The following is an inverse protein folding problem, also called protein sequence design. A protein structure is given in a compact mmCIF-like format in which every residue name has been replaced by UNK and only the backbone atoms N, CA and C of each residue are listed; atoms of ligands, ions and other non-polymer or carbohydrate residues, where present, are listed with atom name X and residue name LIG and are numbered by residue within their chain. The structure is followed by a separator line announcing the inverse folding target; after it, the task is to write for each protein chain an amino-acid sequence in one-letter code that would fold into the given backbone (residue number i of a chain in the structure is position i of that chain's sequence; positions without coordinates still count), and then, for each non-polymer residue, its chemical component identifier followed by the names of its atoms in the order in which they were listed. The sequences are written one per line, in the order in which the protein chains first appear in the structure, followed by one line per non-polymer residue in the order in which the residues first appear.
data_IF_953760422613
#
_entry.id   IF_953760422613
#
_cell.length_a   1.000
_cell.length_b   1.000
_cell.length_c   1.000
_cell.angle_alpha   90.00
_cell.angle_beta   90.00
_cell.angle_gamma   90.00
#
_symmetry.space_group_name_H-M   'P 1'
#
loop_
_entity.id
_entity.type
_entity.pdbx_description
1 polymer ?
#
# COMPACT_ATOMS: atom_id res chain seq x y z
N UNK A 1 -20.49 64.08 -6.66
CA UNK A 1 -19.84 63.06 -5.79
C UNK A 1 -20.61 61.70 -6.70
N UNK A 2 -20.39 60.78 -6.77
CA UNK A 2 -20.77 59.52 -7.28
C UNK A 2 -19.77 58.29 -6.89
N UNK A 3 -19.98 57.97 -5.59
CA UNK A 3 -18.95 56.77 -5.67
C UNK A 3 -19.37 55.47 -5.76
N UNK A 4 -18.69 54.85 -7.03
CA UNK A 4 -19.08 53.42 -7.02
C UNK A 4 -18.39 51.95 -6.39
N UNK A 5 -19.38 51.48 -5.82
CA UNK A 5 -18.89 50.50 -4.67
C UNK A 5 -18.32 49.34 -5.43
N UNK A 6 -17.51 48.80 -5.70
CA UNK A 6 -17.10 47.17 -6.44
C UNK A 6 -17.20 46.50 -5.56
N UNK A 7 -18.28 45.58 -5.66
CA UNK A 7 -18.55 43.99 -4.86
C UNK A 7 -17.06 43.13 -5.56
N UNK A 8 -16.66 43.06 -4.13
CA UNK A 8 -15.54 42.09 -4.48
C UNK A 8 -16.31 40.38 -4.43
N UNK A 9 -16.15 39.25 -5.75
CA UNK A 9 -16.71 38.14 -5.17
C UNK A 9 -15.44 37.14 -4.59
N UNK A 10 -15.20 36.52 -4.10
CA UNK A 10 -14.07 35.54 -3.73
C UNK A 10 -14.52 34.53 -4.37
N UNK A 11 -13.29 34.09 -5.30
CA UNK A 11 -13.14 32.86 -5.83
C UNK A 11 -13.14 31.88 -4.94
N UNK A 12 -14.00 31.06 -4.96
CA UNK A 12 -13.98 29.38 -4.50
C UNK A 12 -12.92 28.41 -4.95
N UNK A 13 -11.95 28.49 -4.53
CA UNK A 13 -10.97 27.60 -5.43
C UNK A 13 -11.40 26.32 -4.73
N UNK A 14 -11.95 25.52 -5.26
CA UNK A 14 -12.35 24.03 -4.88
C UNK A 14 -10.59 23.05 -5.55
N UNK A 15 -10.18 22.74 -3.88
CA UNK A 15 -9.08 22.00 -4.07
C UNK A 15 -9.54 20.38 -4.55
N UNK A 16 -9.04 20.48 -5.86
CA UNK A 16 -9.10 18.97 -6.52
C UNK A 16 -7.49 18.05 -5.81
N UNK A 17 -7.90 17.30 -5.20
CA UNK A 17 -7.29 16.25 -4.48
C UNK A 17 -7.19 15.16 -5.96
N UNK A 18 -5.71 14.82 -5.97
CA UNK A 18 -5.85 13.84 -6.72
C UNK A 18 -6.14 12.51 -6.51
N UNK A 19 -6.76 11.60 -7.06
CA UNK A 19 -7.68 10.67 -7.08
C UNK A 19 -6.86 9.39 -6.48
N UNK A 20 -5.42 9.45 -7.14
CA UNK A 20 -4.30 8.25 -6.87
C UNK A 20 -3.35 9.19 -5.28
N UNK A 21 -2.89 8.05 -4.79
CA UNK A 21 -2.27 8.37 -3.60
C UNK A 21 -0.94 9.37 -3.97
N UNK A 22 -0.01 9.91 -3.16
CA UNK A 22 0.27 10.98 -3.44
C UNK A 22 1.82 10.49 -3.89
N UNK A 23 3.07 9.92 -4.43
CA UNK A 23 3.88 9.36 -5.48
C UNK A 23 3.61 8.21 -5.89
N UNK A 24 2.56 7.27 -5.59
CA UNK A 24 1.63 6.59 -6.61
C UNK A 24 2.02 6.64 -8.21
N UNK A 25 2.63 5.41 -8.48
CA UNK A 25 2.94 5.68 -9.93
C UNK A 25 2.13 6.16 -10.94
N UNK A 26 0.66 5.69 -10.98
CA UNK A 26 -0.18 6.06 -12.17
C UNK A 26 -0.92 7.40 -11.16
N UNK A 27 -1.47 8.35 -12.03
CA UNK A 27 -1.92 9.21 -11.72
C UNK A 27 -3.33 8.92 -12.44
N UNK A 28 -3.93 9.56 -11.86
CA UNK A 28 -5.56 9.58 -12.37
C UNK A 28 -6.09 11.06 -11.51
N UNK A 29 -6.70 11.32 -12.58
CA UNK A 29 -8.10 12.66 -12.08
C UNK A 29 -9.39 11.93 -12.12
N UNK A 30 -9.41 11.03 -12.46
CA UNK A 30 -11.29 10.52 -12.33
C UNK A 30 -11.51 10.16 -11.33
N UNK A 31 -12.12 10.43 -10.21
CA UNK A 31 -12.60 9.79 -8.74
C UNK A 31 -13.42 8.18 -9.65
N UNK A 32 -13.13 7.40 -8.43
CA UNK A 32 -13.66 6.33 -8.14
C UNK A 32 -14.81 6.14 -6.59
N UNK A 33 -16.24 5.88 -7.22
CA UNK A 33 -16.44 5.78 -5.56
C UNK A 33 -16.28 4.48 -5.44
N UNK A 34 -16.25 4.55 -4.24
CA UNK A 34 -15.98 2.71 -3.48
C UNK A 34 -16.37 2.71 -2.15
N UNK A 35 -17.14 1.82 -1.44
CA UNK A 35 -17.97 1.61 -0.12
C UNK A 35 -17.70 0.05 -0.03
N UNK A 36 -17.56 0.10 1.36
CA UNK A 36 -17.22 -1.47 2.51
C UNK A 36 -18.86 -1.62 2.82
N UNK A 37 -19.81 -1.90 2.43
CA UNK A 37 -21.26 -2.40 2.50
C UNK A 37 -21.30 -2.64 3.81
N UNK A 38 -20.54 -3.64 4.04
CA UNK A 38 -20.20 -4.51 5.38
C UNK A 38 -20.56 -2.97 6.58
N UNK A 39 -19.66 -2.94 6.70
CA UNK A 39 -19.25 -1.16 7.74
C UNK A 39 -20.17 0.17 7.17
N UNK A 40 -21.05 0.14 6.34
CA UNK A 40 -21.85 1.19 5.72
C UNK A 40 -20.55 2.13 5.39
N UNK A 41 -19.33 1.99 5.03
CA UNK A 41 -17.90 2.74 5.22
C UNK A 41 -18.06 3.32 3.75
N UNK A 42 -18.27 4.95 3.37
CA UNK A 42 -17.79 5.17 2.23
C UNK A 42 -16.35 5.97 1.70
N UNK A 43 -15.68 5.39 1.14
CA UNK A 43 -14.45 6.01 0.65
C UNK A 43 -14.31 7.23 0.20
N UNK A 44 -13.76 8.10 1.45
CA UNK A 44 -13.39 9.95 0.74
C UNK A 44 -11.73 9.65 0.38
N UNK A 45 -11.53 10.32 -0.34
CA UNK A 45 -10.09 10.75 -0.91
C UNK A 45 -9.27 10.96 0.08
N UNK A 46 -8.08 10.28 0.87
CA UNK A 46 -7.00 10.19 1.17
C UNK A 46 -7.43 10.42 3.18
N UNK A 47 -8.62 9.76 3.14
CA UNK A 47 -9.14 10.25 4.59
C UNK A 47 -8.20 8.45 4.90
N UNK A 48 -8.23 8.76 6.07
CA UNK A 48 -7.66 7.40 7.28
C UNK A 48 -9.47 6.67 7.30
N UNK A 49 -9.21 5.32 7.32
CA UNK A 49 -10.10 4.46 7.53
C UNK A 49 -9.94 3.49 8.84
N UNK A 50 -10.85 3.34 9.55
CA UNK A 50 -10.60 2.41 10.87
C UNK A 50 -10.27 1.03 9.78
N UNK A 51 -9.35 -0.17 10.24
CA UNK A 51 -8.93 -1.37 9.97
C UNK A 51 -10.41 -1.93 9.91
N UNK A 52 -10.77 -2.40 11.24
CA UNK A 52 -11.99 -2.88 11.48
C UNK A 52 -13.11 -2.80 10.47
N UNK A 53 -13.24 -1.84 9.66
CA UNK A 53 -14.51 -1.13 8.99
C UNK A 53 -14.55 -1.94 7.71
N UNK A 54 -12.89 -2.55 7.76
CA UNK A 54 -12.52 -3.13 5.84
C UNK A 54 -11.72 -4.17 5.81
N UNK A 55 -12.67 -5.00 6.52
CA UNK A 55 -12.34 -6.59 6.86
C UNK A 55 -13.10 -7.73 5.34
N UNK A 56 -13.76 -6.85 4.64
CA UNK A 56 -14.44 -7.17 3.75
C UNK A 56 -14.04 -6.18 2.32
N UNK A 57 -14.03 -7.11 1.17
CA UNK A 57 -13.99 -6.53 0.01
C UNK A 57 -14.82 -5.46 -0.07
N UNK A 58 -14.40 -3.98 -0.67
CA UNK A 58 -15.32 -3.52 -1.20
C UNK A 58 -16.26 -3.29 -2.58
N UNK A 59 -17.53 -2.78 -2.52
CA UNK A 59 -18.42 -2.73 -3.69
C UNK A 59 -17.60 -1.59 -4.05
N UNK A 60 -17.50 -1.38 -5.66
CA UNK A 60 -16.73 -0.89 -6.47
C UNK A 60 -17.93 -0.08 -7.65
N UNK A 61 -18.17 1.31 -7.66
CA UNK A 61 -19.29 1.75 -8.63
C UNK A 61 -17.95 2.66 -9.58
N UNK A 62 -18.84 1.52 -10.61
CA UNK A 62 -17.82 2.05 -12.10
C UNK A 62 -18.70 3.26 -12.44
N UNK A 63 -18.52 3.60 -14.15
CA UNK A 63 -18.67 4.94 -14.40
C UNK A 63 -20.04 4.47 -15.12
N UNK A 64 -20.75 5.89 -15.14
CA UNK A 64 -22.13 5.98 -15.69
C UNK A 64 -22.28 5.06 -17.29
N UNK A 65 -21.80 4.62 -17.63
CA UNK A 65 -21.52 3.84 -18.91
C UNK A 65 -21.20 2.76 -18.74
N UNK A 66 -21.17 2.33 -17.38
CA UNK A 66 -20.88 0.58 -17.16
C UNK A 66 -22.35 -0.22 -17.96
N UNK A 67 -22.00 -1.29 -18.52
CA UNK A 67 -23.04 -1.88 -18.73
C UNK A 67 -22.58 -3.41 -18.29
N UNK A 68 -23.38 -4.64 -18.89
CA UNK A 68 -23.26 -6.22 -18.60
C UNK A 68 -21.78 -6.47 -19.76
N UNK A 69 -21.66 -5.82 -21.15
CA UNK A 69 -21.23 -6.38 -21.98
C UNK A 69 -19.54 -5.61 -21.62
N UNK A 70 -19.43 -5.19 -21.01
CA UNK A 70 -18.23 -4.05 -20.83
C UNK A 70 -17.45 -4.47 -19.85
N UNK A 71 -16.51 -5.56 -19.52
CA UNK A 71 -15.52 -5.99 -18.96
C UNK A 71 -14.97 -4.86 -18.43
N UNK A 72 -14.63 -4.96 -16.55
CA UNK A 72 -13.51 -3.97 -15.96
C UNK A 72 -12.14 -4.91 -14.86
N UNK A 73 -10.89 -4.40 -14.91
CA UNK A 73 -10.15 -4.95 -13.77
C UNK A 73 -10.79 -3.62 -12.38
N UNK A 74 -10.45 -4.10 -11.36
CA UNK A 74 -10.17 -3.40 -10.26
C UNK A 74 -8.85 -4.26 -9.53
N UNK A 75 -8.38 -3.25 -8.55
CA UNK A 75 -7.24 -3.30 -8.15
C UNK A 75 -6.88 -2.78 -6.96
N UNK A 76 -6.37 -3.01 -6.03
CA UNK A 76 -6.06 -2.29 -4.81
C UNK A 76 -4.30 -2.74 -4.33
N UNK A 77 -3.75 -1.70 -4.31
CA UNK A 77 -2.35 -1.94 -3.84
C UNK A 77 -1.65 -0.88 -2.75
N UNK A 78 -1.08 -1.38 -2.09
CA UNK A 78 -0.66 -0.59 -1.07
C UNK A 78 1.10 -0.04 -1.55
N UNK A 79 1.34 0.81 -1.16
CA UNK A 79 2.84 1.49 -1.59
C UNK A 79 3.78 1.39 -0.86
N UNK A 80 3.38 1.20 0.54
CA UNK A 80 3.73 1.47 1.72
C UNK A 80 4.75 0.42 2.71
N UNK A 81 4.96 -0.90 1.56
CA UNK A 81 5.29 -1.89 2.72
C UNK A 81 6.96 -1.76 2.54
N UNK A 82 7.20 -1.54 4.13
CA UNK A 82 8.76 -2.24 4.76
C UNK A 82 9.40 -3.05 4.69
N UNK A 83 10.13 -3.26 4.21
CA UNK A 83 10.83 -4.47 4.09
C UNK A 83 12.40 -4.57 4.43
N UNK A 84 12.61 -3.56 5.33
CA UNK A 84 14.15 -3.03 5.97
C UNK A 84 14.65 -2.75 5.22
N UNK A 85 14.32 -1.79 3.95
CA UNK A 85 15.06 -1.29 3.28
C UNK A 85 15.16 -0.03 3.44
N UNK A 86 15.77 0.98 2.08
CA UNK A 86 15.23 2.33 2.49
C UNK A 86 14.46 2.89 1.83
N UNK A 87 13.85 2.18 0.32
CA UNK A 87 12.38 2.09 0.04
C UNK A 87 11.61 0.97 0.13
N UNK A 88 10.36 1.79 0.53
CA UNK A 88 8.71 1.08 0.27
C UNK A 88 8.57 0.40 -1.06
N UNK A 89 8.06 -0.43 -0.61
CA UNK A 89 7.37 -1.29 -1.88
C UNK A 89 6.02 -1.16 -2.10
N UNK A 90 5.81 -1.92 -2.97
CA UNK A 90 4.06 -2.27 -3.43
C UNK A 90 3.90 -3.85 -3.05
N UNK A 91 2.73 -3.98 -2.27
CA UNK A 91 1.27 -5.28 -2.21
C UNK A 91 0.46 -4.97 -2.61
N UNK A 92 0.45 -6.58 -3.63
CA UNK A 92 -1.44 -6.39 -4.15
C UNK A 92 -2.04 -6.81 -2.91
N UNK A 93 -3.23 -6.20 -2.85
CA UNK A 93 -4.35 -6.20 -1.83
C UNK A 93 -5.24 -7.10 -2.63
N UNK A 94 -5.72 -6.72 -4.10
CA UNK A 94 -6.60 -7.29 -4.22
C UNK A 94 -6.50 -7.00 -6.08
N UNK A 95 -6.74 -8.12 -6.71
CA UNK A 95 -7.12 -8.07 -8.58
C UNK A 95 -8.67 -9.00 -8.84
N UNK A 96 -9.02 -8.21 -9.15
CA UNK A 96 -10.85 -8.55 -9.65
C UNK A 96 -10.84 -8.30 -11.13
N UNK A 97 -10.88 -9.31 -12.08
CA UNK A 97 -10.69 -9.29 -13.25
C UNK A 97 -12.34 -9.43 -13.14
N UNK A 98 -13.40 -9.38 -14.77
CA UNK A 98 -14.20 -9.67 -15.06
C UNK A 98 -15.37 -9.00 -14.45
N UNK A 99 -15.37 -7.47 -13.92
CA UNK A 99 -16.11 -6.91 -13.37
C UNK A 99 -17.69 -6.31 -14.67
N UNK A 100 -18.24 -5.99 -13.84
CA UNK A 100 -19.54 -5.93 -14.86
C UNK A 100 -20.84 -4.75 -13.77
N UNK A 101 -21.20 -3.84 -14.23
CA UNK A 101 -21.91 -3.25 -13.81
C UNK A 101 -23.65 -2.68 -14.54
N UNK A 102 -24.40 -3.08 -13.73
CA UNK A 102 -25.92 -2.57 -14.72
C UNK A 102 -25.73 -1.38 -13.23
N UNK A 103 -26.26 -0.41 -13.40
CA UNK A 103 -26.85 0.75 -12.65
C UNK A 103 -25.55 1.11 -11.26
N UNK A 104 -23.88 1.15 -12.21
CA UNK A 104 -22.98 1.53 -11.28
C UNK A 104 -21.87 0.66 -10.63
N UNK A 105 -23.05 -0.14 -9.58
CA UNK A 105 -22.39 -0.88 -8.95
C UNK A 105 -21.86 -2.22 -10.07
N UNK A 106 -20.59 -2.78 -9.13
CA UNK A 106 -20.28 -3.38 -10.04
C UNK A 106 -20.00 -5.05 -9.17
N UNK A 107 -20.28 -5.59 -10.18
CA UNK A 107 -20.32 -7.45 -9.96
C UNK A 107 -19.22 -8.47 -10.52
N UNK A 108 -19.08 -9.51 -10.03
CA UNK A 108 -18.29 -10.37 -10.71
C UNK A 108 -19.30 -10.93 -11.77
N UNK A 109 -18.80 -10.47 -13.44
CA UNK A 109 -19.19 -11.42 -13.86
C UNK A 109 -19.57 -13.10 -14.39
N UNK A 110 -20.97 -13.29 -13.66
CA UNK A 110 -21.05 -14.90 -14.67
C UNK A 110 -20.64 -15.48 -15.65
N UNK A 111 -20.16 -16.68 -15.77
CA UNK A 111 -19.47 -16.97 -17.30
C UNK A 111 -20.73 -17.21 -17.96
N UNK A 112 -21.80 -17.76 -17.37
CA UNK A 112 -23.55 -18.33 -18.10
C UNK A 112 -23.78 -16.71 -18.80
N UNK A 113 -23.58 -15.72 -18.34
CA UNK A 113 -24.24 -14.47 -18.74
C UNK A 113 -23.52 -13.41 -19.92
N UNK A 114 -22.86 -13.91 -20.63
CA UNK A 114 -22.05 -13.57 -21.33
C UNK A 114 -20.63 -14.01 -21.83
N UNK A 115 -20.78 -14.02 -23.73
CA UNK A 115 -19.59 -15.06 -23.92
C UNK A 115 -18.73 -14.96 -24.17
N UNK A 116 -18.31 -13.14 -24.15
CA UNK A 116 -17.21 -12.53 -24.20
C UNK A 116 -15.97 -12.07 -23.29
N UNK A 117 -16.73 -13.05 -22.16
CA UNK A 117 -15.62 -12.67 -20.56
C UNK A 117 -15.01 -13.93 -20.65
N UNK A 118 -13.39 -14.01 -20.63
CA UNK A 118 -12.68 -15.29 -20.36
C UNK A 118 -12.76 -15.34 -18.41
N UNK A 119 -13.67 -16.12 -18.59
CA UNK A 119 -14.00 -16.55 -17.21
C UNK A 119 -12.55 -17.37 -15.96
N UNK A 120 -11.04 -17.89 -17.06
CA UNK A 120 -10.69 -18.27 -16.67
C UNK A 120 -9.62 -17.77 -16.02
N UNK A 121 -9.89 -16.13 -16.38
CA UNK A 121 -8.51 -15.17 -15.71
C UNK A 121 -8.81 -15.46 -14.19
N UNK A 122 -7.70 -15.51 -13.60
CA UNK A 122 -7.83 -16.08 -12.30
C UNK A 122 -7.77 -14.48 -11.09
N UNK A 123 -8.13 -14.60 -10.23
CA UNK A 123 -8.17 -13.22 -9.20
C UNK A 123 -7.18 -13.35 -8.59
N UNK A 124 -7.21 -12.28 -7.55
CA UNK A 124 -6.02 -11.99 -6.72
C UNK A 124 -7.07 -12.21 -5.33
N UNK A 125 -7.65 -12.68 -4.30
CA UNK A 125 -8.32 -12.72 -3.31
C UNK A 125 -8.08 -11.45 -2.40
N UNK A 126 -8.82 -10.61 -1.70
CA UNK A 126 -8.92 -9.45 -1.09
C UNK A 126 -8.34 -9.87 0.44
N UNK A 127 -7.22 -9.54 0.58
CA UNK A 127 -6.44 -9.17 1.98
C UNK A 127 -6.63 -7.81 2.24
N UNK A 128 -7.57 -8.00 3.76
CA UNK A 128 -7.70 -6.70 4.76
C UNK A 128 -6.35 -5.66 4.73
N UNK A 129 -6.14 -4.68 4.76
CA UNK A 129 -5.71 -3.47 5.28
C UNK A 129 -5.19 -3.91 6.47
N UNK A 130 -3.66 -4.53 6.66
CA UNK A 130 -3.38 -4.37 7.99
C UNK A 130 -1.62 -3.97 8.16
N UNK A 131 -1.67 -2.76 7.74
CA UNK A 131 -0.15 -2.39 7.88
C UNK A 131 0.67 -2.77 8.97
N UNK A 132 1.94 -2.93 9.65
CA UNK A 132 2.57 -3.57 11.05
C UNK A 132 2.21 -2.11 11.77
N UNK A 133 2.59 -2.66 12.76
CA UNK A 133 2.63 -2.00 14.07
C UNK A 133 3.49 -0.98 14.55
N UNK A 134 3.06 -0.02 14.37
CA UNK A 134 4.53 1.59 14.47
C UNK A 134 5.07 1.67 13.15
N UNK A 135 4.51 1.30 12.45
CA UNK A 135 5.20 1.63 10.70
C UNK A 135 4.29 2.77 10.02
N UNK A 136 3.43 3.46 11.26
CA UNK A 136 2.73 4.50 10.65
C UNK A 136 1.35 4.64 9.76
N UNK A 137 1.10 5.07 8.87
CA UNK A 137 -0.50 4.87 7.93
C UNK A 137 0.41 4.36 7.01
N UNK A 138 -0.46 3.42 6.31
CA UNK A 138 0.12 3.02 4.85
C UNK A 138 -1.41 3.29 3.93
N UNK A 139 -0.37 3.71 2.88
CA UNK A 139 -1.47 4.46 1.54
C UNK A 139 -2.07 2.83 0.46
N UNK A 140 -3.36 3.15 0.58
CA UNK A 140 -3.67 1.91 -0.29
C UNK A 140 -4.45 2.81 -1.38
N UNK A 141 -3.99 2.68 -2.73
CA UNK A 141 -4.77 2.92 -4.12
C UNK A 141 -5.69 2.03 -4.33
N UNK A 142 -7.05 2.03 -4.90
CA UNK A 142 -7.89 1.27 -5.47
C UNK A 142 -7.53 1.91 -7.18
N UNK A 143 -7.58 1.52 -8.15
CA UNK A 143 -7.79 1.75 -9.38
C UNK A 143 -8.57 0.50 -9.90
N UNK A 144 -9.39 1.57 -11.08
CA UNK A 144 -10.15 0.58 -12.26
C UNK A 144 -10.11 1.29 -13.54
N UNK A 145 -9.44 0.00 -14.04
CA UNK A 145 -9.52 -0.26 -15.59
C UNK A 145 -10.49 -0.97 -16.35
N UNK A 146 -10.35 -0.34 -17.81
CA UNK A 146 -11.09 -1.13 -18.85
C UNK A 146 -10.71 -2.51 -19.01
N UNK A 147 -11.33 -3.91 -19.02
CA UNK A 147 -10.53 -5.03 -19.51
C UNK A 147 -10.35 -4.98 -20.85
N UNK A 148 -9.22 -5.20 -21.80
CA UNK A 148 -9.12 -5.39 -23.03
C UNK A 148 -9.94 -6.98 -23.26
N UNK A 149 -10.46 -7.31 -24.20
CA UNK A 149 -11.69 -8.34 -24.50
C UNK A 149 -11.01 -9.40 -24.73
N UNK A 150 -9.38 -9.59 -25.44
CA UNK A 150 -8.29 -10.72 -25.12
C UNK A 150 -7.55 -10.61 -23.78
N UNK A 151 -7.90 -9.76 -22.71
CA UNK A 151 -7.16 -10.00 -21.92
C UNK A 151 -6.61 -11.22 -21.26
N UNK A 152 -5.25 -11.18 -20.65
CA UNK A 152 -4.55 -11.96 -20.23
C UNK A 152 -3.51 -11.73 -19.16
N UNK A 153 -3.49 -12.37 -17.89
CA UNK A 153 -2.76 -12.42 -16.97
C UNK A 153 -1.24 -12.44 -17.49
N UNK A 154 -0.23 -11.48 -17.74
CA UNK A 154 1.19 -11.07 -18.16
C UNK A 154 2.08 -12.63 -17.31
N UNK A 155 2.54 -13.17 -18.09
CA UNK A 155 3.43 -14.14 -17.59
C UNK A 155 4.21 -14.42 -16.15
N UNK A 156 5.17 -12.77 -16.85
CA UNK A 156 5.69 -12.09 -15.50
C UNK A 156 4.96 -11.97 -14.34
N UNK A 157 4.03 -11.97 -14.26
CA UNK A 157 2.57 -11.43 -12.86
C UNK A 157 2.08 -12.96 -12.28
N UNK A 158 2.40 -14.07 -13.39
CA UNK A 158 1.60 -14.93 -12.42
C UNK A 158 1.93 -14.97 -10.75
N UNK A 159 3.06 -14.92 -10.50
CA UNK A 159 3.04 -15.37 -9.01
C UNK A 159 2.28 -14.45 -8.20
N UNK A 160 1.64 -13.50 -8.75
CA UNK A 160 1.22 -12.31 -8.18
C UNK A 160 -0.26 -12.78 -7.96
N UNK A 161 -0.64 -13.40 -9.15
CA UNK A 161 -2.29 -13.31 -9.85
C UNK A 161 -2.21 -14.75 -10.31
N UNK A 162 -2.93 -16.35 -9.74
CA UNK A 162 -3.28 -15.79 -8.25
C UNK A 162 -1.75 -15.62 -7.19
N UNK A 163 -1.58 -15.36 -6.26
CA UNK A 163 -0.19 -15.50 -5.08
C UNK A 163 -0.59 -17.20 -4.92
N UNK A 164 0.73 -17.90 -4.58
CA UNK A 164 1.02 -18.88 -3.84
C UNK A 164 0.71 -19.17 -2.51
N UNK A 165 1.56 -17.72 -1.54
CA UNK A 165 1.56 -17.59 -0.76
C UNK A 165 1.18 -15.68 -0.80
N UNK A 166 0.95 -15.20 0.82
CA UNK A 166 0.82 -13.98 0.72
C UNK A 166 2.15 -12.99 0.55
N UNK A 167 3.39 -13.95 0.61
CA UNK A 167 4.44 -13.29 0.61
C UNK A 167 5.34 -12.83 -0.91
N UNK A 168 4.21 -13.29 -2.00
CA UNK A 168 4.32 -13.94 -3.12
C UNK A 168 3.82 -12.00 -3.40
N UNK A 169 2.64 -12.12 -2.94
CA UNK A 169 2.19 -10.42 -3.31
C UNK A 169 2.99 -8.84 -3.43
N UNK A 170 3.88 -9.11 -2.78
CA UNK A 170 5.03 -8.11 -2.90
C UNK A 170 6.55 -8.58 -3.28
N UNK A 171 7.47 -7.63 -4.05
CA UNK A 171 7.07 -6.26 -4.16
C UNK A 171 6.25 -6.32 -5.58
N UNK A 172 5.24 -5.81 -5.56
CA UNK A 172 4.30 -5.68 -7.47
C UNK A 172 4.62 -4.23 -7.65
N UNK A 173 4.56 -4.30 -9.11
CA UNK A 173 5.43 -2.73 -10.10
C UNK A 173 3.71 -3.57 -10.43
N UNK A 174 2.55 -2.29 -9.81
CA UNK A 174 1.71 -2.02 -10.70
C UNK A 174 1.72 -1.15 -12.25
N UNK A 175 2.78 -0.39 -12.49
CA UNK A 175 2.89 0.42 -13.88
C UNK A 175 3.50 -0.57 -15.28
N UNK A 176 4.71 -1.15 -14.25
CA UNK A 176 4.98 -2.58 -15.27
C UNK A 176 3.86 -3.63 -15.35
N UNK A 177 2.74 -3.56 -14.40
CA UNK A 177 1.63 -4.49 -15.32
C UNK A 177 1.05 -4.03 -15.92
N UNK A 178 0.33 -2.51 -16.12
CA UNK A 178 -0.41 -2.07 -16.81
C UNK A 178 0.00 -1.75 -18.02
N UNK A 179 1.66 -1.88 -18.27
CA UNK A 179 2.43 -1.75 -19.46
C UNK A 179 2.14 -2.94 -19.58
N UNK A 180 2.48 -3.86 -19.14
CA UNK A 180 2.66 -5.89 -20.16
C UNK A 180 1.44 -6.31 -20.13
N UNK A 181 0.39 -6.05 -19.48
CA UNK A 181 -0.92 -6.22 -19.60
C UNK A 181 -1.82 -5.63 -20.80
N UNK A 182 -1.50 -4.45 -21.07
CA UNK A 182 -1.90 -3.56 -22.30
C UNK A 182 -2.98 -3.03 -21.75
N UNK A 183 -2.82 -2.59 -20.40
CA UNK A 183 -4.26 -1.86 -19.87
C UNK A 183 -3.62 -0.23 -20.28
N UNK A 184 -4.71 0.36 -20.88
CA UNK A 184 -5.08 1.67 -21.25
C UNK A 184 -5.11 2.54 -19.87
N UNK A 185 -5.55 3.91 -19.59
CA UNK A 185 -5.22 4.56 -18.73
C UNK A 185 -6.55 4.10 -17.57
N UNK A 186 -5.72 4.21 -16.40
CA UNK A 186 -7.16 4.00 -15.84
C UNK A 186 -8.48 5.10 -15.63
N UNK A 187 -9.76 4.31 -15.32
CA UNK A 187 -11.08 4.89 -16.00
C UNK A 187 -11.51 5.87 -14.36
N UNK A 188 -10.44 5.44 -13.56
CA UNK A 188 -11.15 5.86 -12.04
C UNK A 188 -10.23 5.00 -10.49
N UNK A 189 -9.22 6.14 -9.86
CA UNK A 189 -9.00 6.08 -8.63
C UNK A 189 -9.51 6.45 -7.39
N UNK A 190 -9.18 5.96 -6.81
CA UNK A 190 -9.59 6.98 -5.05
C UNK A 190 -8.50 5.56 -4.26
N UNK A 191 -8.10 6.64 -3.19
CA UNK A 191 -7.00 6.21 -2.02
C UNK A 191 -7.26 6.45 -0.26
N UNK A 192 -7.04 5.51 0.54
CA UNK A 192 -7.14 6.15 1.55
C UNK A 192 -5.76 5.76 2.26
N UNK A 193 -5.81 5.91 3.99
CA UNK A 193 -4.64 5.35 4.80
C UNK A 193 -5.50 4.75 5.90
N UNK A 194 -4.66 3.46 6.45
CA UNK A 194 -4.64 2.71 7.67
C UNK A 194 -3.53 3.02 7.98
N UNK A 195 -3.93 2.99 9.41
CA UNK A 195 -3.16 2.75 10.79
C UNK A 195 -3.27 1.96 11.53
N UNK A 196 -2.27 0.65 11.82
CA UNK A 196 -2.43 -0.24 13.01
C UNK A 196 -1.72 0.26 14.26
N UNK A 197 -2.29 1.34 14.98
CA UNK A 197 -1.88 1.94 16.28
C UNK A 197 -2.59 1.46 17.12
N UNK A 198 -2.24 2.02 18.73
CA UNK A 198 -2.67 2.45 19.92
C UNK A 198 -4.27 2.79 19.51
N UNK A 199 -5.11 2.89 19.97
CA UNK A 199 -6.18 3.63 20.41
C UNK A 199 -5.98 4.58 19.96
N UNK A 200 -5.02 5.87 20.60
CA UNK A 200 -4.89 6.94 21.06
C UNK A 200 -4.55 7.62 19.56
N UNK A 201 -3.33 7.00 19.20
CA UNK A 201 -3.17 7.33 17.93
C UNK A 201 -3.72 7.24 16.63
N UNK A 202 -4.98 6.21 16.30
CA UNK A 202 -5.88 5.80 15.60
C UNK A 202 -6.53 6.92 15.85
N UNK A 203 -7.34 7.33 17.05
CA UNK A 203 -8.25 8.55 17.11
C UNK A 203 -7.62 10.05 16.57
N UNK A 204 -6.61 10.11 17.05
CA UNK A 204 -5.64 11.31 16.45
C UNK A 204 -5.29 11.47 14.98
N UNK A 205 -5.26 10.47 14.53
CA UNK A 205 -5.45 9.81 12.91
C UNK A 205 -6.62 10.46 12.50
N UNK A 206 -7.67 9.67 12.90
CA UNK A 206 -9.16 9.99 12.58
C UNK A 206 -9.60 11.12 12.72
N UNK A 207 -9.07 11.70 13.34
CA UNK A 207 -9.59 13.49 13.40
C UNK A 207 -8.91 14.23 12.53
N UNK A 208 -7.28 14.25 12.30
CA UNK A 208 -6.43 14.73 11.82
C UNK A 208 -7.32 15.02 10.24
N UNK A 209 -7.53 16.54 9.97
CA UNK A 209 -8.00 16.78 8.85
C UNK A 209 -6.79 16.80 8.01
N UNK A 210 -7.47 15.89 6.55
CA UNK A 210 -6.43 15.50 5.49
C UNK A 210 -5.91 17.06 4.64
N UNK A 211 -4.91 18.14 5.29
CA UNK A 211 -4.10 18.86 4.95
C UNK A 211 -3.50 18.51 3.52
N UNK A 212 -3.08 19.68 2.59
CA UNK A 212 -1.76 19.47 2.17
C UNK A 212 -0.80 19.06 2.76
N UNK A 213 0.55 17.90 2.44
CA UNK A 213 1.42 17.52 3.31
C UNK A 213 2.14 18.83 3.26
N UNK A 214 2.50 19.58 4.36
CA UNK A 214 3.47 20.53 4.36
C UNK A 214 4.70 19.76 5.30
N UNK A 215 5.83 19.41 4.67
CA UNK A 215 6.78 18.91 5.07
C UNK A 215 7.03 19.34 6.75
N UNK A 216 6.86 18.02 7.60
CA UNK A 216 6.98 17.77 8.59
C UNK A 216 8.59 18.08 9.52
N UNK A 217 9.27 19.39 9.43
CA UNK A 217 10.55 19.81 9.56
C UNK A 217 10.17 19.15 11.36
N UNK A 218 11.34 17.98 12.19
CA UNK A 218 10.63 18.37 13.44
C UNK A 218 11.48 19.91 13.90
N UNK A 219 10.34 20.38 14.53
CA UNK A 219 10.74 21.65 15.37
C UNK A 219 11.92 20.48 16.80
N UNK A 220 12.52 20.71 16.68
CA UNK A 220 13.42 19.94 18.47
C UNK A 220 12.70 20.85 19.34
N UNK A 221 12.45 20.47 20.27
CA UNK A 221 11.77 20.87 21.45
C UNK A 221 13.14 20.78 22.46
N UNK A 222 14.01 21.44 22.90
CA UNK A 222 15.07 21.79 23.48
C UNK A 222 14.13 21.47 25.27
N UNK A 223 14.42 20.62 25.67
CA UNK A 223 14.48 20.27 27.10
C UNK A 223 15.42 20.61 28.00
N UNK A 224 15.93 21.50 28.72
CA UNK A 224 16.67 21.69 29.28
C UNK A 224 17.07 20.77 30.28
N UNK A 225 18.23 20.01 30.16
CA UNK A 225 18.90 19.41 31.33
C UNK A 225 20.22 19.91 32.29
N UNK A 226 19.21 20.40 33.71
CA UNK A 226 20.14 20.71 34.66
C UNK A 226 21.33 19.41 35.05
N UNK A 227 22.74 20.31 34.76
CA UNK A 227 23.76 19.48 34.91
C UNK A 227 24.47 20.29 35.96
N UNK A 228 24.98 19.63 36.99
CA UNK A 228 25.52 19.89 38.27
C UNK A 228 27.38 19.96 38.27
N UNK A 229 27.82 21.09 37.79
CA UNK A 229 29.62 20.99 37.60
C UNK A 229 30.22 20.56 39.04
N UNK A 230 30.95 19.17 38.93
CA UNK A 230 32.10 18.86 39.94
C UNK A 230 33.16 19.64 39.37
N UNK A 231 34.30 20.09 39.43
CA UNK A 231 35.80 20.24 39.18
C UNK A 231 36.61 19.75 40.30
N UNK A 232 37.64 18.88 39.32
CA UNK A 232 38.57 18.53 40.01
C UNK A 232 39.33 17.65 38.65
N UNK A 233 40.83 18.10 38.24
CA UNK A 233 42.48 18.79 38.71
C UNK A 233 43.08 17.37 38.86
N UNK A 234 43.85 16.35 38.25
CA UNK A 234 45.47 17.51 37.26
C UNK A 234 45.93 16.19 36.92
N UNK A 235 46.65 16.69 35.18
CA UNK A 235 48.19 15.82 35.15
C UNK A 235 48.56 14.46 35.00
N UNK A 236 49.01 14.63 33.62
CA UNK A 236 50.40 13.97 33.06
C UNK A 236 50.42 12.39 33.26
N UNK A 237 50.81 11.83 31.87
CA UNK A 237 52.32 11.74 31.06
C UNK A 237 52.25 10.47 30.30
N UNK A 238 53.40 10.74 29.59
CA UNK A 238 53.62 9.83 27.91
C UNK A 238 54.43 8.50 28.02
N UNK A 239 54.68 8.06 27.13
CA UNK A 239 55.32 6.52 26.42
C UNK A 239 54.31 5.69 25.80
N UNK A 240 54.44 4.84 24.61
CA UNK A 240 55.62 5.26 23.69
C UNK A 240 55.52 3.57 23.29
N UNK A 241 56.05 3.71 21.78
CA UNK A 241 56.48 2.48 20.66
C UNK A 241 55.77 1.18 20.90
N UNK A 242 54.85 0.64 19.96
CA UNK A 242 55.53 -0.24 18.42
C UNK A 242 55.68 -1.35 19.16
N UNK A 243 54.58 -2.49 17.94
CA UNK A 243 55.55 -3.67 17.62
C UNK A 243 54.66 -3.87 16.03
N UNK A 244 54.85 -4.09 15.26
CA UNK A 244 54.88 -4.66 13.66
C UNK A 244 54.54 -6.32 14.01
N UNK A 245 53.86 -7.74 13.91
CA UNK A 245 54.18 -8.60 12.71
C UNK A 245 53.02 -9.16 11.91
N UNK A 246 53.05 -9.12 10.56
CA UNK A 246 52.32 -9.61 9.61
C UNK A 246 52.77 -10.69 9.32
N UNK A 247 51.91 -11.86 8.80
CA UNK A 247 52.20 -12.96 7.53
C UNK A 247 50.59 -13.26 7.42
N UNK A 248 49.76 -13.40 6.63
CA UNK A 248 50.16 -14.03 4.96
C UNK A 248 50.49 -15.16 4.96
N UNK A 249 50.07 -16.31 4.27
CA UNK A 249 49.30 -16.95 3.23
C UNK A 249 48.45 -18.08 3.02
N UNK A 250 47.30 -18.05 1.68
CA UNK A 250 47.16 -18.49 0.56
C UNK A 250 47.56 -19.98 0.56
N UNK A 251 46.88 -20.44 -0.76
CA UNK A 251 46.82 -21.73 -1.08
C UNK A 251 45.44 -22.73 -0.99
N UNK A 252 44.44 -22.71 -2.27
CA UNK A 252 44.33 -23.14 -3.57
C UNK A 252 43.40 -24.59 -3.65
N UNK A 253 42.04 -24.65 -3.91
CA UNK A 253 41.64 -25.21 -4.39
C UNK A 253 41.35 -26.92 -4.22
N UNK A 254 39.79 -27.21 -4.36
CA UNK A 254 39.38 -28.16 -5.35
C UNK A 254 38.13 -28.13 -5.76
N UNK A 255 37.32 -28.63 -6.34
CA UNK A 255 36.24 -28.41 -6.91
C UNK A 255 34.95 -30.17 -6.47
N UNK A 256 34.25 -30.00 -6.56
CA UNK A 256 33.20 -30.96 -6.75
C UNK A 256 31.60 -30.20 -6.19
N UNK A 257 30.68 -30.95 -7.33
CA UNK A 257 29.89 -30.65 -7.65
C UNK A 257 28.41 -31.19 -6.48
N UNK A 258 27.28 -30.08 -6.64
CA UNK A 258 25.80 -30.51 -6.32
C UNK A 258 25.15 -30.53 -5.91
N UNK A 259 23.38 -30.03 -5.86
CA UNK A 259 22.47 -29.36 -4.56
C UNK A 259 22.52 -28.29 -3.43
N UNK A 260 21.30 -27.94 -4.77
CA UNK A 260 20.95 -26.44 -4.21
C UNK A 260 19.85 -26.49 -2.99
N UNK A 261 20.89 -25.47 -2.07
CA UNK A 261 20.20 -24.97 -1.45
C UNK A 261 19.63 -24.20 -1.01
N UNK A 262 18.29 -23.49 -0.43
CA UNK A 262 17.76 -22.75 -0.35
C UNK A 262 18.22 -21.71 0.03
N UNK A 263 19.06 -20.55 -0.82
CA UNK A 263 19.10 -18.55 -0.05
C UNK A 263 18.59 -18.64 0.85
N UNK A 264 19.32 -18.44 2.29
CA UNK A 264 18.63 -17.70 3.24
C UNK A 264 18.10 -16.73 3.16
N UNK A 265 17.02 -16.19 2.94
CA UNK A 265 16.36 -14.96 3.03
C UNK A 265 16.86 -13.99 4.06
N UNK A 266 17.69 -12.97 3.97
CA UNK A 266 18.24 -11.87 4.82
C UNK A 266 17.23 -11.73 5.96
N UNK A 267 17.93 -11.55 7.38
CA UNK A 267 17.71 -11.81 8.42
C UNK A 267 16.02 -10.10 8.80
N UNK A 268 16.55 -9.05 7.79
CA UNK A 268 15.66 -8.33 7.37
C UNK A 268 14.27 -8.59 6.77
N UNK A 269 14.64 -9.19 5.72
CA UNK A 269 13.88 -9.89 5.13
C UNK A 269 12.87 -10.47 6.17
N UNK A 270 13.15 -11.77 7.21
CA UNK A 270 12.73 -12.69 7.61
C UNK A 270 12.10 -11.42 9.09
N UNK A 271 12.36 -10.87 9.19
CA UNK A 271 11.87 -9.77 10.31
C UNK A 271 10.45 -8.90 9.94
N UNK A 272 10.64 -8.46 8.91
CA UNK A 272 9.57 -7.60 7.75
C UNK A 272 8.36 -9.17 7.51
N UNK A 273 9.29 -9.93 7.19
CA UNK A 273 7.84 -11.41 7.18
C UNK A 273 7.04 -11.76 7.96
N UNK A 274 7.73 -11.80 9.35
CA UNK A 274 7.69 -12.08 10.76
C UNK A 274 6.47 -11.11 11.15
N UNK A 275 6.63 -9.98 11.28
CA UNK A 275 5.60 -8.77 11.33
C UNK A 275 4.35 -8.53 10.57
N UNK A 276 4.41 -8.94 9.46
CA UNK A 276 3.52 -9.02 8.35
C UNK A 276 2.52 -10.21 8.53
N UNK A 277 3.09 -11.56 8.43
CA UNK A 277 2.55 -12.62 9.03
C UNK A 277 1.79 -12.42 10.40
N UNK A 278 2.50 -12.33 11.65
CA UNK A 278 1.88 -11.64 12.53
C UNK A 278 0.77 -10.93 12.46
N UNK A 279 0.74 -9.67 11.70
CA UNK A 279 -0.69 -8.89 11.53
C UNK A 279 -1.88 -9.87 10.65
N UNK A 280 -1.50 -10.71 9.58
CA UNK A 280 -2.44 -11.43 9.24
C UNK A 280 -2.85 -12.67 10.16
N UNK A 281 -2.40 -13.02 11.14
CA UNK A 281 -2.92 -14.32 11.99
C UNK A 281 -4.09 -13.80 12.96
N UNK A 282 -3.81 -12.78 13.27
CA UNK A 282 -4.64 -12.33 14.10
C UNK A 282 -6.05 -11.41 13.50
N UNK A 283 -5.98 -11.62 12.70
CA UNK A 283 -7.02 -10.62 12.05
C UNK A 283 -8.21 -12.09 11.63
N UNK A 284 -7.82 -13.24 11.65
CA UNK A 284 -8.33 -14.24 11.26
C UNK A 284 -9.40 -15.21 11.95
N UNK A 285 -9.17 -14.38 13.37
CA UNK A 285 -9.78 -15.78 14.79
C UNK A 285 -11.28 -14.56 14.83
N UNK A 286 -12.39 -15.03 13.97
CA UNK A 286 -13.45 -13.70 14.61
C UNK A 286 -14.83 -14.00 13.39
N UNK A 287 -14.59 -14.94 12.72
CA UNK A 287 -16.13 -15.31 12.08
C UNK A 287 -16.15 -17.25 11.79
N UNK A 288 -16.74 -17.61 13.14
CA UNK A 288 -17.15 -18.88 13.70
C UNK A 288 -16.90 -19.02 14.63
N UNK A 289 -18.75 -18.80 15.44
CA UNK A 289 -19.55 -19.65 16.07
C UNK A 289 -21.07 -18.68 15.97
N UNK A 290 -21.88 -19.39 14.64
CA UNK A 290 -23.42 -19.38 15.29
C UNK A 290 -23.83 -19.91 14.36
N UNK A 291 -23.87 -21.29 14.62
CA UNK A 291 -25.28 -22.86 14.35
C UNK A 291 -25.86 -23.03 14.88
N UNK A 292 -27.01 -23.12 14.61
CA UNK A 292 -28.06 -23.54 14.74
C UNK A 292 -29.25 -22.71 15.66
#
# INVERSE_FOLDING_TARGET
MKSSYAVYLPALAALVHAQSAPEFPIKVDSSLAVEWTASSTKLRTGTIIERDDILEPPTIFGPASASSTKAHIAMLVDQDVDIGEAKRVQLLHYFQPNLVGVNRAMTIQSPETNSTVNASIPSTEYLPPTPPGGDGPHRYTILLFEQPEDFAVPSEYASFIPPNEVTNRFPFDIAGFVKAAGLDVAIGANWFEVLNGTAEETQIALTAVPGPTGTMTPTASSRAETTTSVTTGTTASAGGASTTVSSTAAGTAAATSSSSTNAAVPEANRKAMRNLMLGFFLGSIGAGIWMS
#
